data_IF_346108402673
#
_entry.id   IF_346108402673
#
_cell.length_a   1.000
_cell.length_b   1.000
_cell.length_c   1.000
_cell.angle_alpha   90.00
_cell.angle_beta   90.00
_cell.angle_gamma   90.00
#
_symmetry.space_group_name_H-M   'P 1'
#
loop_
_entity.id
_entity.type
_entity.pdbx_description
1 polymer ?
2 non-polymer ?
3 non-polymer ?
4 non-polymer ?
5 water ?
#
# COMPACT_ATOMS: atom_id res chain seq x y z
N UNK A 1 29.24 -8.17 24.71
CA UNK A 1 28.72 -7.43 23.54
C UNK A 1 27.20 -7.36 23.59
N UNK A 2 26.61 -6.74 22.58
CA UNK A 2 25.18 -6.59 22.50
C UNK A 2 24.52 -7.87 22.02
N UNK A 3 23.29 -8.12 22.46
CA UNK A 3 22.53 -9.28 22.03
C UNK A 3 21.94 -8.85 20.68
N UNK A 4 21.59 -9.79 19.81
CA UNK A 4 21.03 -9.42 18.50
C UNK A 4 19.61 -8.90 18.63
N UNK A 5 19.14 -8.13 17.66
CA UNK A 5 17.77 -7.59 17.69
C UNK A 5 16.77 -8.72 17.49
N UNK A 6 15.55 -8.53 17.99
CA UNK A 6 14.49 -9.52 17.83
C UNK A 6 13.79 -9.28 16.49
N UNK A 7 13.49 -10.35 15.76
CA UNK A 7 12.82 -10.21 14.47
C UNK A 7 11.56 -11.02 14.47
N UNK A 8 10.52 -10.56 13.76
CA UNK A 8 9.26 -11.31 13.72
C UNK A 8 9.34 -12.41 12.62
N UNK A 9 10.37 -12.34 11.79
CA UNK A 9 10.55 -13.29 10.72
C UNK A 9 11.76 -14.16 10.98
N UNK A 10 11.98 -15.12 10.09
CA UNK A 10 13.08 -16.07 10.23
C UNK A 10 14.50 -15.52 10.01
N UNK A 11 14.68 -14.77 8.94
CA UNK A 11 15.99 -14.25 8.64
C UNK A 11 16.07 -12.74 8.73
N UNK A 12 17.28 -12.27 9.02
CA UNK A 12 17.50 -10.83 9.13
C UNK A 12 18.28 -10.30 7.95
N UNK A 13 18.58 -9.01 8.00
CA UNK A 13 19.31 -8.34 6.93
C UNK A 13 20.64 -9.01 6.61
N UNK A 14 21.26 -9.64 7.61
CA UNK A 14 22.56 -10.31 7.42
C UNK A 14 22.48 -11.66 6.73
N UNK A 15 21.27 -12.15 6.47
CA UNK A 15 21.13 -13.46 5.82
C UNK A 15 20.95 -13.41 4.32
N UNK A 16 21.18 -12.23 3.76
CA UNK A 16 21.10 -12.07 2.31
C UNK A 16 22.34 -11.28 1.85
N UNK A 17 22.83 -11.60 0.66
CA UNK A 17 23.96 -10.90 0.08
C UNK A 17 23.54 -10.27 -1.26
N UNK A 18 23.55 -8.95 -1.32
CA UNK A 18 23.22 -8.24 -2.57
C UNK A 18 24.52 -8.26 -3.38
N UNK A 19 24.58 -9.14 -4.38
CA UNK A 19 25.77 -9.24 -5.19
C UNK A 19 25.98 -7.98 -6.02
N UNK A 20 24.98 -7.59 -6.80
CA UNK A 20 25.10 -6.39 -7.62
C UNK A 20 23.76 -5.73 -7.90
N UNK A 21 23.83 -4.45 -8.22
CA UNK A 21 22.66 -3.67 -8.58
C UNK A 21 23.04 -3.02 -9.88
N UNK A 22 22.18 -3.17 -10.89
CA UNK A 22 22.44 -2.57 -12.19
C UNK A 22 21.22 -1.79 -12.63
N UNK A 23 21.43 -0.63 -13.23
CA UNK A 23 20.29 0.16 -13.69
C UNK A 23 19.82 -0.39 -15.03
N UNK A 24 18.57 -0.84 -15.10
CA UNK A 24 18.01 -1.37 -16.35
C UNK A 24 17.51 -0.22 -17.21
N UNK A 25 17.08 0.84 -16.55
CA UNK A 25 16.57 2.00 -17.25
C UNK A 25 16.66 3.17 -16.29
N UNK A 26 17.26 4.26 -16.72
CA UNK A 26 17.35 5.41 -15.84
C UNK A 26 16.51 6.56 -16.37
N UNK A 27 15.55 6.98 -15.57
CA UNK A 27 14.67 8.08 -15.94
C UNK A 27 14.42 8.85 -14.67
N UNK A 28 13.29 9.55 -14.55
CA UNK A 28 13.04 10.28 -13.32
C UNK A 28 13.18 9.26 -12.18
N UNK A 29 12.59 8.09 -12.37
CA UNK A 29 12.70 6.98 -11.41
C UNK A 29 13.42 5.89 -12.19
N UNK A 30 14.40 5.24 -11.57
CA UNK A 30 15.14 4.19 -12.24
C UNK A 30 14.55 2.81 -12.02
N UNK A 31 14.66 1.95 -13.01
CA UNK A 31 14.21 0.57 -12.87
C UNK A 31 15.53 -0.18 -12.76
N UNK A 32 15.75 -0.84 -11.63
CA UNK A 32 17.00 -1.56 -11.41
C UNK A 32 16.84 -3.07 -11.40
N UNK A 33 17.97 -3.76 -11.45
CA UNK A 33 17.97 -5.20 -11.39
C UNK A 33 18.90 -5.55 -10.23
N UNK A 34 18.37 -6.25 -9.24
CA UNK A 34 19.19 -6.66 -8.10
C UNK A 34 19.62 -8.10 -8.32
N UNK A 35 20.89 -8.40 -8.04
CA UNK A 35 21.38 -9.76 -8.13
C UNK A 35 21.74 -10.08 -6.69
N UNK A 36 21.17 -11.14 -6.14
CA UNK A 36 21.43 -11.49 -4.74
C UNK A 36 21.28 -12.98 -4.43
N UNK A 37 21.78 -13.36 -3.27
CA UNK A 37 21.72 -14.74 -2.76
C UNK A 37 21.25 -14.61 -1.33
N UNK A 38 20.43 -15.55 -0.90
CA UNK A 38 19.91 -15.50 0.45
C UNK A 38 19.74 -16.90 1.01
N UNK A 39 19.60 -17.00 2.33
CA UNK A 39 19.41 -18.29 2.97
C UNK A 39 17.98 -18.73 2.68
N UNK A 40 17.80 -20.03 2.48
CA UNK A 40 16.48 -20.61 2.24
C UNK A 40 15.97 -21.12 3.59
N UNK A 41 14.66 -21.36 3.69
CA UNK A 41 14.08 -21.84 4.93
C UNK A 41 14.61 -23.22 5.31
N UNK A 42 15.09 -23.98 4.32
CA UNK A 42 15.63 -25.30 4.61
C UNK A 42 17.10 -25.26 5.04
N UNK A 43 17.63 -24.06 5.28
CA UNK A 43 19.00 -23.92 5.74
C UNK A 43 20.06 -23.73 4.69
N UNK A 44 19.71 -24.02 3.44
CA UNK A 44 20.66 -23.90 2.34
C UNK A 44 20.70 -22.53 1.68
N UNK A 45 21.80 -22.27 0.97
CA UNK A 45 21.99 -21.01 0.26
C UNK A 45 21.32 -21.12 -1.11
N UNK A 46 20.74 -20.02 -1.58
CA UNK A 46 20.05 -20.01 -2.86
C UNK A 46 21.01 -19.81 -4.03
N UNK A 47 20.49 -19.93 -5.25
CA UNK A 47 21.30 -19.66 -6.42
C UNK A 47 21.21 -18.15 -6.48
N UNK A 48 21.82 -17.54 -7.49
CA UNK A 48 21.74 -16.10 -7.62
C UNK A 48 20.31 -15.83 -8.12
N UNK A 49 19.61 -14.90 -7.48
CA UNK A 49 18.26 -14.57 -7.92
C UNK A 49 18.30 -13.15 -8.46
N UNK A 50 17.47 -12.91 -9.47
CA UNK A 50 17.41 -11.61 -10.14
C UNK A 50 16.02 -11.06 -10.03
N UNK A 51 15.92 -9.79 -9.64
CA UNK A 51 14.65 -9.13 -9.51
C UNK A 51 14.71 -7.71 -10.10
N UNK A 52 13.66 -7.31 -10.80
CA UNK A 52 13.60 -5.95 -11.37
C UNK A 52 12.95 -5.10 -10.31
N UNK A 53 13.61 -4.04 -9.88
CA UNK A 53 13.06 -3.15 -8.85
C UNK A 53 12.87 -1.71 -9.31
N UNK A 54 11.68 -1.17 -9.07
CA UNK A 54 11.35 0.21 -9.42
C UNK A 54 11.74 1.06 -8.20
N UNK A 55 12.84 1.81 -8.30
CA UNK A 55 13.32 2.65 -7.21
C UNK A 55 12.52 3.93 -7.16
N UNK A 56 11.40 3.91 -6.45
CA UNK A 56 10.53 5.07 -6.38
C UNK A 56 10.87 6.09 -5.29
N UNK A 57 11.43 5.64 -4.17
CA UNK A 57 11.78 6.60 -3.14
C UNK A 57 11.25 6.48 -1.72
N UNK A 58 10.81 7.61 -1.20
CA UNK A 58 10.32 7.73 0.17
C UNK A 58 9.34 8.92 0.20
N UNK A 59 8.14 8.70 0.71
CA UNK A 59 7.13 9.76 0.76
C UNK A 59 6.63 10.04 2.16
N UNK A 60 6.11 11.26 2.33
CA UNK A 60 5.53 11.70 3.59
C UNK A 60 4.06 11.82 3.29
N UNK A 61 3.22 11.27 4.17
CA UNK A 61 1.76 11.32 4.00
C UNK A 61 1.15 11.91 5.28
N UNK A 62 0.24 12.86 5.12
CA UNK A 62 -0.40 13.48 6.28
C UNK A 62 -1.93 13.43 6.22
N UNK A 63 -2.52 12.90 7.28
CA UNK A 63 -3.97 12.83 7.39
C UNK A 63 -4.37 14.06 8.24
N UNK A 64 -5.00 15.07 7.61
CA UNK A 64 -5.41 16.27 8.32
C UNK A 64 -6.67 15.92 9.11
N UNK A 65 -6.58 15.94 10.43
CA UNK A 65 -7.72 15.62 11.26
C UNK A 65 -8.10 16.74 12.24
N UNK A 66 -9.37 17.11 12.26
CA UNK A 66 -9.87 18.13 13.17
C UNK A 66 -10.65 17.33 14.22
N UNK A 67 -10.03 17.08 15.40
CA UNK A 67 -10.65 16.32 16.48
C UNK A 67 -11.88 16.95 17.11
N UNK A 68 -11.94 18.27 17.10
CA UNK A 68 -13.07 18.96 17.68
C UNK A 68 -14.32 18.85 16.84
N UNK A 69 -14.19 18.96 15.52
CA UNK A 69 -15.35 18.87 14.63
C UNK A 69 -15.48 17.46 14.02
N UNK A 70 -14.53 16.60 14.37
CA UNK A 70 -14.49 15.23 13.86
C UNK A 70 -14.56 15.21 12.34
N UNK A 71 -13.67 15.98 11.72
CA UNK A 71 -13.60 16.07 10.28
C UNK A 71 -12.20 15.79 9.76
N UNK A 72 -12.15 15.48 8.47
CA UNK A 72 -10.92 15.20 7.77
C UNK A 72 -10.89 16.13 6.54
N UNK A 73 -9.69 16.53 6.12
CA UNK A 73 -9.54 17.37 4.93
C UNK A 73 -8.87 16.49 3.88
N UNK A 74 -9.57 16.26 2.78
CA UNK A 74 -9.05 15.42 1.71
C UNK A 74 -8.72 16.29 0.51
N UNK A 75 -7.76 15.88 -0.31
CA UNK A 75 -7.42 16.64 -1.50
C UNK A 75 -7.74 15.80 -2.74
N UNK A 76 -8.30 16.45 -3.75
CA UNK A 76 -8.68 15.80 -4.98
C UNK A 76 -7.64 16.15 -6.02
N UNK A 77 -7.06 15.15 -6.66
CA UNK A 77 -6.06 15.42 -7.71
C UNK A 77 -5.95 14.26 -8.67
N UNK A 78 -5.53 14.52 -9.89
CA UNK A 78 -5.42 13.44 -10.85
C UNK A 78 -4.17 12.58 -10.63
N UNK A 79 -4.34 11.26 -10.75
CA UNK A 79 -3.24 10.29 -10.63
C UNK A 79 -3.47 9.45 -11.89
N UNK A 80 -2.85 9.88 -12.98
CA UNK A 80 -2.99 9.26 -14.28
C UNK A 80 -2.83 7.75 -14.33
N UNK A 81 -1.95 7.18 -13.51
CA UNK A 81 -1.75 5.73 -13.51
C UNK A 81 -3.02 4.98 -13.11
N UNK A 82 -3.94 5.67 -12.45
CA UNK A 82 -5.21 5.06 -12.03
C UNK A 82 -6.24 5.01 -13.16
N UNK A 83 -5.91 5.62 -14.29
CA UNK A 83 -6.80 5.67 -15.43
C UNK A 83 -7.32 4.32 -15.99
N UNK A 84 -6.44 3.33 -16.15
CA UNK A 84 -6.90 2.04 -16.70
C UNK A 84 -7.73 1.11 -15.82
N UNK A 85 -7.74 1.32 -14.51
CA UNK A 85 -8.51 0.46 -13.63
C UNK A 85 -9.44 1.20 -12.69
N UNK A 86 -9.84 2.43 -13.05
CA UNK A 86 -10.73 3.22 -12.22
C UNK A 86 -11.72 3.96 -13.10
N UNK A 87 -12.82 4.44 -12.53
CA UNK A 87 -13.80 5.15 -13.34
C UNK A 87 -13.37 6.58 -13.63
N UNK A 88 -12.45 7.08 -12.84
CA UNK A 88 -11.92 8.42 -13.02
C UNK A 88 -10.54 8.47 -12.38
N UNK A 89 -9.57 9.08 -13.08
CA UNK A 89 -8.23 9.17 -12.51
C UNK A 89 -8.12 10.22 -11.41
N UNK A 90 -9.19 10.97 -11.17
CA UNK A 90 -9.18 11.97 -10.10
C UNK A 90 -9.54 11.29 -8.81
N UNK A 91 -8.55 11.19 -7.93
CA UNK A 91 -8.70 10.54 -6.64
C UNK A 91 -8.75 11.49 -5.46
N UNK A 92 -9.41 11.03 -4.41
CA UNK A 92 -9.52 11.76 -3.16
C UNK A 92 -8.35 11.20 -2.35
N UNK A 93 -7.42 12.05 -1.98
CA UNK A 93 -6.24 11.61 -1.26
C UNK A 93 -5.82 12.38 -0.01
N UNK A 94 -4.69 11.96 0.55
CA UNK A 94 -4.11 12.57 1.73
C UNK A 94 -3.08 13.58 1.22
N UNK A 95 -2.65 14.46 2.11
CA UNK A 95 -1.60 15.43 1.79
C UNK A 95 -0.37 14.52 1.70
N UNK A 96 0.47 14.72 0.69
CA UNK A 96 1.65 13.89 0.50
C UNK A 96 2.76 14.56 -0.31
N UNK A 97 3.98 14.13 -0.08
CA UNK A 97 5.10 14.68 -0.82
C UNK A 97 6.30 13.76 -0.73
N UNK A 98 7.22 13.87 -1.69
CA UNK A 98 8.41 13.04 -1.67
C UNK A 98 9.40 13.66 -0.68
N UNK A 99 10.20 12.81 -0.03
CA UNK A 99 11.18 13.28 0.94
C UNK A 99 12.56 13.18 0.34
N UNK A 100 13.31 14.27 0.37
CA UNK A 100 14.66 14.29 -0.18
C UNK A 100 15.71 14.52 0.90
N UNK A 101 16.98 14.45 0.50
CA UNK A 101 18.13 14.64 1.37
C UNK A 101 17.96 15.66 2.48
N UNK A 102 18.30 15.25 3.69
CA UNK A 102 18.22 16.16 4.82
C UNK A 102 16.85 16.57 5.31
N UNK A 103 15.79 16.02 4.72
CA UNK A 103 14.42 16.35 5.13
C UNK A 103 13.87 15.24 6.01
N UNK A 104 12.95 15.59 6.91
CA UNK A 104 12.31 14.60 7.78
C UNK A 104 10.88 14.42 7.27
N UNK A 105 10.24 13.31 7.63
CA UNK A 105 8.86 13.06 7.20
C UNK A 105 7.98 14.22 7.64
N UNK A 106 8.16 14.63 8.89
CA UNK A 106 7.37 15.70 9.47
C UNK A 106 7.58 17.04 8.74
N UNK A 107 8.81 17.38 8.41
CA UNK A 107 9.04 18.64 7.71
C UNK A 107 8.29 18.65 6.37
N UNK A 108 8.39 17.55 5.62
CA UNK A 108 7.71 17.47 4.33
C UNK A 108 6.19 17.53 4.52
N UNK A 109 5.66 16.78 5.49
CA UNK A 109 4.21 16.76 5.72
C UNK A 109 3.66 18.16 6.05
N UNK A 110 4.34 18.89 6.91
CA UNK A 110 3.88 20.22 7.28
C UNK A 110 3.94 21.17 6.10
N UNK A 111 5.00 21.06 5.30
CA UNK A 111 5.14 21.92 4.15
C UNK A 111 4.09 21.59 3.08
N UNK A 112 3.80 20.31 2.89
CA UNK A 112 2.80 19.90 1.90
C UNK A 112 1.40 20.32 2.33
N UNK A 113 1.16 20.31 3.64
CA UNK A 113 -0.15 20.70 4.16
C UNK A 113 -0.47 22.13 3.73
N UNK A 114 0.55 22.98 3.73
CA UNK A 114 0.39 24.38 3.33
C UNK A 114 0.29 24.55 1.81
N UNK A 115 1.20 23.90 1.08
CA UNK A 115 1.22 24.00 -0.37
C UNK A 115 0.02 23.38 -1.09
N UNK A 116 -0.38 22.19 -0.68
CA UNK A 116 -1.50 21.49 -1.32
C UNK A 116 -2.89 21.83 -0.79
N UNK A 117 -3.01 22.04 0.52
CA UNK A 117 -4.32 22.31 1.13
C UNK A 117 -4.50 23.62 1.90
N UNK A 118 -3.49 24.46 1.93
CA UNK A 118 -3.62 25.71 2.66
C UNK A 118 -3.86 25.52 4.15
N UNK A 119 -3.42 24.40 4.71
CA UNK A 119 -3.63 24.15 6.13
C UNK A 119 -2.37 24.32 6.96
N UNK A 120 -2.53 24.82 8.17
CA UNK A 120 -1.38 24.95 9.04
C UNK A 120 -1.61 23.95 10.17
N UNK A 121 -0.82 22.88 10.09
CA UNK A 121 -0.87 21.78 11.04
C UNK A 121 -0.36 22.23 12.40
N UNK A 122 -0.97 21.68 13.46
CA UNK A 122 -0.58 22.00 14.82
C UNK A 122 0.24 20.79 15.27
N UNK A 123 -0.30 19.98 16.16
CA UNK A 123 0.41 18.79 16.62
C UNK A 123 0.34 17.73 15.51
N UNK A 124 1.36 16.88 15.44
CA UNK A 124 1.38 15.81 14.45
C UNK A 124 1.66 14.57 15.26
N UNK A 125 1.32 13.42 14.72
CA UNK A 125 1.52 12.16 15.43
C UNK A 125 1.84 11.05 14.43
N UNK A 126 2.95 10.30 14.64
CA UNK A 126 3.28 9.21 13.71
C UNK A 126 2.22 8.12 13.79
N UNK A 127 1.71 7.70 12.63
CA UNK A 127 0.67 6.68 12.52
C UNK A 127 1.21 5.30 12.11
N UNK A 128 1.68 5.19 10.87
CA UNK A 128 2.23 3.95 10.32
C UNK A 128 3.10 4.29 9.12
N UNK A 129 4.01 3.39 8.78
CA UNK A 129 4.90 3.57 7.64
C UNK A 129 4.77 2.24 6.89
N UNK A 130 4.37 2.31 5.62
CA UNK A 130 4.18 1.09 4.86
C UNK A 130 4.92 1.05 3.54
N UNK A 131 5.10 -0.16 3.03
CA UNK A 131 5.73 -0.38 1.73
C UNK A 131 4.54 -0.58 0.81
N UNK A 132 4.39 0.31 -0.17
CA UNK A 132 3.27 0.26 -1.10
C UNK A 132 3.10 -1.07 -1.84
N UNK A 133 4.20 -1.64 -2.33
CA UNK A 133 4.15 -2.89 -3.10
C UNK A 133 5.60 -3.38 -3.19
N UNK A 134 6.12 -3.94 -2.07
CA UNK A 134 7.50 -4.44 -1.97
C UNK A 134 7.94 -5.56 -2.90
N UNK A 135 7.02 -6.11 -3.67
CA UNK A 135 7.40 -7.18 -4.58
C UNK A 135 8.04 -6.64 -5.84
N UNK A 136 7.74 -5.38 -6.16
CA UNK A 136 8.31 -4.76 -7.35
C UNK A 136 8.84 -3.35 -7.18
N UNK A 137 8.49 -2.67 -6.09
CA UNK A 137 8.97 -1.32 -5.87
C UNK A 137 9.53 -1.08 -4.47
N UNK A 138 10.50 -0.17 -4.36
CA UNK A 138 11.13 0.15 -3.08
C UNK A 138 10.39 1.25 -2.28
N UNK A 139 9.36 1.84 -2.88
CA UNK A 139 8.62 2.90 -2.22
C UNK A 139 8.24 2.61 -0.78
N UNK A 140 8.39 3.62 0.07
CA UNK A 140 8.03 3.52 1.47
C UNK A 140 7.32 4.85 1.80
N UNK A 141 6.12 4.75 2.38
CA UNK A 141 5.32 5.92 2.76
C UNK A 141 5.09 5.99 4.25
N UNK A 142 5.45 7.11 4.85
CA UNK A 142 5.28 7.32 6.29
C UNK A 142 4.07 8.23 6.53
N UNK A 143 3.09 7.71 7.26
CA UNK A 143 1.88 8.44 7.54
C UNK A 143 1.91 9.08 8.94
N UNK A 144 1.40 10.32 9.01
CA UNK A 144 1.27 11.06 10.27
C UNK A 144 -0.11 11.68 10.25
N UNK A 145 -0.71 11.88 11.43
CA UNK A 145 -2.01 12.55 11.49
C UNK A 145 -1.68 13.96 11.93
N UNK A 146 -2.25 14.94 11.24
CA UNK A 146 -1.97 16.31 11.58
C UNK A 146 -3.19 16.98 12.15
N UNK A 147 -3.01 17.63 13.30
CA UNK A 147 -4.08 18.35 13.97
C UNK A 147 -4.33 19.63 13.20
N UNK A 148 -5.56 19.83 12.75
CA UNK A 148 -5.91 21.03 12.01
C UNK A 148 -7.24 21.59 12.48
N UNK A 149 -7.56 22.79 12.00
CA UNK A 149 -8.83 23.44 12.29
C UNK A 149 -9.51 23.45 10.92
N UNK A 150 -10.49 22.57 10.72
CA UNK A 150 -11.19 22.47 9.45
C UNK A 150 -11.95 23.75 9.09
N UNK A 151 -12.01 24.68 10.03
CA UNK A 151 -12.68 25.97 9.82
C UNK A 151 -11.87 26.76 8.80
N UNK A 152 -10.54 26.64 8.92
CA UNK A 152 -9.59 27.33 8.06
C UNK A 152 -9.54 26.78 6.63
N UNK A 153 -10.30 25.72 6.38
CA UNK A 153 -10.35 25.11 5.05
C UNK A 153 -11.75 25.35 4.46
N UNK A 154 -11.95 24.91 3.22
CA UNK A 154 -13.24 25.08 2.53
C UNK A 154 -13.67 26.55 2.49
N UNK A 159 -7.84 28.76 -3.12
CA UNK A 159 -7.19 29.74 -2.26
C UNK A 159 -5.84 29.22 -1.76
N UNK A 160 -5.65 27.90 -1.82
CA UNK A 160 -4.38 27.29 -1.42
C UNK A 160 -3.41 27.45 -2.59
N UNK A 161 -2.12 27.23 -2.35
CA UNK A 161 -1.13 27.36 -3.42
C UNK A 161 -1.52 26.61 -4.69
N UNK A 162 -1.44 25.29 -4.64
CA UNK A 162 -1.75 24.44 -5.78
C UNK A 162 -3.26 24.23 -5.96
N UNK A 163 -4.05 25.29 -5.88
CA UNK A 163 -5.50 25.15 -6.00
C UNK A 163 -6.06 24.80 -7.38
N UNK A 164 -5.32 25.02 -8.47
CA UNK A 164 -5.87 24.65 -9.77
C UNK A 164 -5.58 23.21 -10.17
N UNK A 165 -4.65 22.57 -9.47
CA UNK A 165 -4.29 21.17 -9.72
C UNK A 165 -4.83 20.29 -8.58
N UNK A 166 -5.08 20.92 -7.43
CA UNK A 166 -5.55 20.25 -6.23
C UNK A 166 -6.81 20.94 -5.69
N UNK A 167 -7.85 20.16 -5.42
CA UNK A 167 -9.06 20.71 -4.83
C UNK A 167 -9.27 20.08 -3.46
N UNK A 168 -9.47 20.96 -2.47
CA UNK A 168 -9.68 20.58 -1.07
C UNK A 168 -11.16 20.26 -0.76
N UNK A 169 -11.36 19.18 0.01
CA UNK A 169 -12.68 18.75 0.42
C UNK A 169 -12.64 18.53 1.94
N UNK A 170 -13.55 19.15 2.67
CA UNK A 170 -13.64 18.95 4.12
C UNK A 170 -14.86 18.08 4.35
N UNK A 171 -14.67 16.91 4.96
CA UNK A 171 -15.79 16.02 5.21
C UNK A 171 -15.69 15.41 6.60
N UNK A 172 -16.80 14.87 7.10
CA UNK A 172 -16.81 14.24 8.41
C UNK A 172 -15.98 12.97 8.37
N UNK A 173 -15.37 12.62 9.49
CA UNK A 173 -14.56 11.41 9.55
C UNK A 173 -15.40 10.22 9.10
N UNK A 174 -16.63 10.16 9.60
CA UNK A 174 -17.52 9.06 9.27
C UNK A 174 -17.88 8.99 7.78
N UNK A 175 -17.98 10.16 7.13
CA UNK A 175 -18.28 10.20 5.70
C UNK A 175 -17.07 9.66 4.93
N UNK A 176 -15.89 10.08 5.36
CA UNK A 176 -14.67 9.64 4.71
C UNK A 176 -14.53 8.12 4.84
N UNK A 177 -14.75 7.61 6.04
CA UNK A 177 -14.64 6.16 6.26
C UNK A 177 -15.58 5.36 5.38
N UNK A 178 -16.81 5.87 5.27
CA UNK A 178 -17.86 5.26 4.47
C UNK A 178 -17.42 5.16 3.00
N UNK A 179 -16.77 6.21 2.51
CA UNK A 179 -16.31 6.20 1.13
C UNK A 179 -15.24 5.13 0.89
N UNK A 180 -14.45 4.84 1.92
CA UNK A 180 -13.43 3.80 1.83
C UNK A 180 -14.12 2.45 1.70
N UNK A 181 -15.10 2.21 2.57
CA UNK A 181 -15.84 0.97 2.55
C UNK A 181 -16.58 0.75 1.24
N UNK A 182 -17.09 1.83 0.67
CA UNK A 182 -17.83 1.76 -0.59
C UNK A 182 -16.88 1.66 -1.78
N UNK A 183 -15.60 1.93 -1.53
CA UNK A 183 -14.62 1.88 -2.59
C UNK A 183 -14.51 3.22 -3.31
N UNK A 184 -15.02 4.30 -2.71
CA UNK A 184 -14.92 5.60 -3.35
C UNK A 184 -13.60 6.29 -3.04
N UNK A 185 -12.87 5.73 -2.08
CA UNK A 185 -11.53 6.18 -1.71
C UNK A 185 -10.80 4.85 -1.72
N UNK A 186 -9.89 4.66 -2.68
CA UNK A 186 -9.18 3.40 -2.81
C UNK A 186 -7.68 3.43 -3.09
N UNK A 187 -6.99 4.51 -2.76
CA UNK A 187 -5.56 4.53 -2.95
C UNK A 187 -5.02 4.12 -1.58
N UNK A 188 -4.01 3.25 -1.55
CA UNK A 188 -3.45 2.74 -0.28
C UNK A 188 -3.24 3.73 0.86
N UNK A 189 -2.51 4.81 0.64
CA UNK A 189 -2.27 5.77 1.72
C UNK A 189 -3.55 6.24 2.40
N UNK A 190 -4.56 6.60 1.62
CA UNK A 190 -5.83 7.07 2.19
C UNK A 190 -6.59 5.97 2.95
N UNK A 191 -6.68 4.78 2.37
CA UNK A 191 -7.39 3.67 2.99
C UNK A 191 -6.78 3.34 4.36
N UNK A 192 -5.46 3.20 4.40
CA UNK A 192 -4.74 2.86 5.62
C UNK A 192 -4.91 3.95 6.67
N UNK A 193 -4.79 5.21 6.25
CA UNK A 193 -4.91 6.33 7.19
C UNK A 193 -6.30 6.44 7.79
N UNK A 194 -7.31 6.26 6.94
CA UNK A 194 -8.70 6.35 7.38
C UNK A 194 -9.14 5.15 8.22
N UNK A 195 -8.63 3.96 7.90
CA UNK A 195 -8.97 2.80 8.70
C UNK A 195 -8.34 3.02 10.07
N UNK A 196 -7.11 3.52 10.09
CA UNK A 196 -6.41 3.76 11.34
C UNK A 196 -7.20 4.78 12.16
N UNK A 197 -7.65 5.85 11.51
CA UNK A 197 -8.42 6.88 12.18
C UNK A 197 -9.74 6.32 12.73
N UNK A 198 -10.38 5.44 11.96
CA UNK A 198 -11.64 4.84 12.40
C UNK A 198 -11.42 3.95 13.62
N UNK A 199 -10.21 3.40 13.74
CA UNK A 199 -9.87 2.53 14.85
C UNK A 199 -9.38 3.30 16.06
N UNK A 200 -8.90 4.53 15.85
CA UNK A 200 -8.35 5.31 16.96
C UNK A 200 -8.86 6.75 17.17
N UNK A 201 -9.95 7.15 16.53
CA UNK A 201 -10.41 8.53 16.68
C UNK A 201 -10.73 8.97 18.12
N UNK A 202 -11.38 8.10 18.89
CA UNK A 202 -11.72 8.48 20.26
C UNK A 202 -10.49 8.79 21.10
N UNK A 203 -9.49 7.90 21.06
CA UNK A 203 -8.28 8.14 21.84
C UNK A 203 -7.54 9.39 21.36
N UNK A 204 -7.51 9.60 20.03
CA UNK A 204 -6.82 10.75 19.47
C UNK A 204 -7.54 12.04 19.83
N UNK A 205 -8.86 11.98 19.86
CA UNK A 205 -9.66 13.14 20.22
C UNK A 205 -9.43 13.53 21.67
N UNK A 206 -9.26 12.53 22.54
CA UNK A 206 -9.01 12.77 23.96
C UNK A 206 -7.57 13.20 24.14
N UNK A 207 -6.67 12.64 23.34
CA UNK A 207 -5.26 13.00 23.44
C UNK A 207 -5.04 14.47 23.10
N UNK A 208 -5.67 14.91 22.02
CA UNK A 208 -5.52 16.30 21.58
C UNK A 208 -6.54 17.25 22.19
N UNK A 209 -7.36 16.73 23.11
CA UNK A 209 -8.40 17.52 23.77
C UNK A 209 -7.92 18.79 24.45
N UNK B 8 -18.68 14.26 -4.88
CA UNK B 8 -17.28 14.50 -4.45
C UNK B 8 -16.40 14.93 -5.65
N UNK B 9 -15.80 13.94 -6.31
CA UNK B 9 -14.98 14.17 -7.47
C UNK B 9 -15.93 14.37 -8.66
N UNK B 10 -15.65 15.36 -9.50
CA UNK B 10 -16.52 15.60 -10.66
C UNK B 10 -15.85 15.32 -12.00
N UNK B 11 -14.53 15.49 -12.09
CA UNK B 11 -13.83 15.24 -13.33
C UNK B 11 -13.76 13.74 -13.61
N UNK B 12 -14.04 13.35 -14.85
CA UNK B 12 -13.99 11.95 -15.24
C UNK B 12 -12.98 11.74 -16.34
N UNK B 13 -13.07 10.61 -17.06
CA UNK B 13 -12.12 10.34 -18.13
C UNK B 13 -12.18 11.31 -19.32
N UNK B 14 -13.33 11.95 -19.51
CA UNK B 14 -13.48 12.91 -20.61
C UNK B 14 -12.76 14.23 -20.31
N UNK B 15 -12.35 14.42 -19.07
CA UNK B 15 -11.63 15.63 -18.66
C UNK B 15 -10.11 15.47 -18.79
N UNK B 16 -9.70 14.32 -19.30
CA UNK B 16 -8.28 14.02 -19.50
C UNK B 16 -8.08 13.67 -20.96
N UNK B 17 -7.01 14.16 -21.54
CA UNK B 17 -6.70 13.84 -22.93
C UNK B 17 -5.40 13.07 -22.92
N UNK B 18 -5.46 11.75 -23.10
CA UNK B 18 -4.25 10.97 -23.14
C UNK B 18 -3.72 11.10 -24.57
N UNK B 19 -2.63 11.82 -24.71
CA UNK B 19 -2.00 12.06 -26.00
C UNK B 19 -1.24 10.83 -26.45
N UNK B 20 -0.53 10.19 -25.51
CA UNK B 20 0.22 9.00 -25.84
C UNK B 20 0.69 8.23 -24.63
N UNK B 21 0.95 6.96 -24.84
CA UNK B 21 1.45 6.06 -23.80
C UNK B 21 2.57 5.32 -24.50
N UNK B 22 3.81 5.59 -24.10
CA UNK B 22 4.96 4.99 -24.72
C UNK B 22 5.62 4.02 -23.78
N UNK B 23 6.27 3.02 -24.36
CA UNK B 23 6.98 2.04 -23.58
C UNK B 23 8.43 2.47 -23.50
N UNK B 24 8.91 2.72 -22.29
CA UNK B 24 10.28 3.15 -22.11
C UNK B 24 11.15 1.93 -21.94
N UNK B 25 10.63 0.95 -21.22
CA UNK B 25 11.36 -0.29 -20.94
C UNK B 25 10.40 -1.47 -20.83
N UNK B 26 10.80 -2.62 -21.36
CA UNK B 26 9.96 -3.80 -21.26
C UNK B 26 10.82 -5.01 -20.89
N UNK B 27 10.58 -5.55 -19.69
CA UNK B 27 11.30 -6.72 -19.23
C UNK B 27 10.24 -7.55 -18.53
N UNK B 28 10.54 -8.05 -17.33
CA UNK B 28 9.53 -8.81 -16.59
C UNK B 28 8.37 -7.85 -16.34
N UNK B 29 8.70 -6.60 -16.02
CA UNK B 29 7.72 -5.54 -15.81
C UNK B 29 7.98 -4.53 -16.91
N UNK B 30 7.07 -3.59 -17.08
CA UNK B 30 7.28 -2.56 -18.08
C UNK B 30 7.26 -1.20 -17.43
N UNK B 31 7.90 -0.24 -18.08
CA UNK B 31 7.94 1.12 -17.59
C UNK B 31 7.34 1.93 -18.73
N UNK B 32 6.25 2.66 -18.47
CA UNK B 32 5.61 3.45 -19.53
C UNK B 32 5.60 4.94 -19.25
N UNK B 33 5.54 5.73 -20.32
CA UNK B 33 5.47 7.16 -20.18
C UNK B 33 4.08 7.59 -20.63
N UNK B 34 3.41 8.39 -19.80
CA UNK B 34 2.10 8.92 -20.14
C UNK B 34 2.27 10.40 -20.48
N UNK B 35 1.82 10.78 -21.67
CA UNK B 35 1.85 12.17 -22.11
C UNK B 35 0.37 12.54 -22.17
N UNK B 36 -0.03 13.55 -21.42
CA UNK B 36 -1.44 13.90 -21.40
C UNK B 36 -1.69 15.34 -20.95
N UNK B 37 -2.95 15.76 -21.11
CA UNK B 37 -3.40 17.07 -20.66
C UNK B 37 -4.64 16.76 -19.83
N UNK B 38 -4.84 17.48 -18.73
CA UNK B 38 -6.00 17.24 -17.88
C UNK B 38 -6.57 18.58 -17.46
N UNK B 39 -7.87 18.60 -17.24
CA UNK B 39 -8.56 19.81 -16.84
C UNK B 39 -8.17 20.26 -15.44
N UNK B 40 -8.11 21.58 -15.26
CA UNK B 40 -7.74 22.20 -13.99
C UNK B 40 -8.99 22.61 -13.24
N UNK B 41 -8.86 22.83 -11.95
CA UNK B 41 -10.01 23.20 -11.15
C UNK B 41 -10.52 24.61 -11.42
N UNK B 42 -9.94 25.28 -12.41
CA UNK B 42 -10.43 26.60 -12.81
C UNK B 42 -11.10 26.41 -14.16
N UNK B 43 -11.28 25.15 -14.56
CA UNK B 43 -11.94 24.83 -15.81
C UNK B 43 -11.13 24.70 -17.10
N UNK B 44 -9.91 25.22 -17.12
CA UNK B 44 -9.09 25.14 -18.33
C UNK B 44 -8.31 23.83 -18.42
N UNK B 45 -7.72 23.58 -19.58
CA UNK B 45 -6.92 22.37 -19.79
C UNK B 45 -5.46 22.70 -19.51
N UNK B 46 -4.73 21.77 -18.90
CA UNK B 46 -3.34 21.97 -18.59
C UNK B 46 -2.45 21.86 -19.83
N UNK B 47 -1.18 22.22 -19.68
CA UNK B 47 -0.21 22.07 -20.76
C UNK B 47 0.03 20.57 -20.75
N UNK B 48 0.78 20.05 -21.71
CA UNK B 48 1.07 18.61 -21.73
C UNK B 48 1.84 18.22 -20.49
N UNK B 49 1.50 17.09 -19.90
CA UNK B 49 2.17 16.61 -18.72
C UNK B 49 2.74 15.24 -19.02
N UNK B 50 3.89 14.91 -18.42
CA UNK B 50 4.51 13.61 -18.61
C UNK B 50 4.67 12.94 -17.27
N UNK B 51 4.43 11.64 -17.24
CA UNK B 51 4.57 10.89 -16.01
C UNK B 51 5.11 9.52 -16.35
N UNK B 52 6.11 9.08 -15.60
CA UNK B 52 6.70 7.77 -15.80
C UNK B 52 5.86 6.79 -14.96
N UNK B 53 5.24 5.81 -15.61
CA UNK B 53 4.40 4.84 -14.90
C UNK B 53 4.90 3.39 -14.94
N UNK B 54 5.02 2.79 -13.75
CA UNK B 54 5.45 1.40 -13.61
C UNK B 54 4.25 0.46 -13.87
N UNK B 55 4.33 -0.34 -14.94
CA UNK B 55 3.26 -1.26 -15.29
C UNK B 55 3.65 -2.68 -14.92
N UNK B 56 3.00 -3.25 -13.91
CA UNK B 56 3.37 -4.59 -13.46
C UNK B 56 2.18 -5.56 -13.33
N UNK B 57 1.04 -5.17 -13.89
CA UNK B 57 -0.14 -6.02 -13.82
C UNK B 57 -0.94 -5.77 -12.54
N UNK B 58 -1.90 -6.65 -12.27
CA UNK B 58 -2.74 -6.54 -11.08
C UNK B 58 -2.64 -7.78 -10.18
N UNK B 59 -2.93 -7.59 -8.90
CA UNK B 59 -2.79 -8.67 -7.95
C UNK B 59 -4.07 -9.07 -7.24
N UNK B 60 -4.09 -10.33 -6.82
CA UNK B 60 -5.20 -10.88 -6.07
C UNK B 60 -4.54 -11.16 -4.72
N UNK B 61 -5.17 -10.69 -3.65
CA UNK B 61 -4.64 -10.88 -2.30
C UNK B 61 -5.62 -11.65 -1.44
N UNK B 62 -5.12 -12.62 -0.68
CA UNK B 62 -6.00 -13.39 0.20
C UNK B 62 -5.59 -13.39 1.67
N UNK B 63 -6.51 -12.93 2.52
CA UNK B 63 -6.31 -12.90 3.97
C UNK B 63 -6.89 -14.21 4.55
N UNK B 64 -6.03 -15.15 4.96
CA UNK B 64 -6.56 -16.41 5.52
C UNK B 64 -7.02 -16.21 6.97
N UNK B 65 -8.32 -16.37 7.20
CA UNK B 65 -8.90 -16.17 8.53
C UNK B 65 -9.65 -17.42 9.03
N UNK B 66 -9.31 -17.84 10.24
CA UNK B 66 -9.96 -18.98 10.91
C UNK B 66 -10.93 -18.31 11.90
N UNK B 67 -12.24 -18.32 11.59
CA UNK B 67 -13.26 -17.70 12.44
C UNK B 67 -13.45 -18.44 13.76
N UNK B 68 -13.26 -19.76 13.74
CA UNK B 68 -13.41 -20.56 14.95
C UNK B 68 -12.29 -20.28 15.96
N UNK B 69 -11.06 -20.26 15.50
CA UNK B 69 -9.94 -20.04 16.40
C UNK B 69 -9.54 -18.57 16.49
N UNK B 70 -10.13 -17.74 15.64
CA UNK B 70 -9.83 -16.30 15.61
C UNK B 70 -8.32 -16.10 15.39
N UNK B 71 -7.83 -16.76 14.35
CA UNK B 71 -6.41 -16.68 14.00
C UNK B 71 -6.25 -16.30 12.54
N UNK B 72 -5.05 -15.84 12.23
CA UNK B 72 -4.70 -15.41 10.89
C UNK B 72 -3.48 -16.21 10.45
N UNK B 73 -3.44 -16.54 9.16
CA UNK B 73 -2.31 -17.28 8.62
C UNK B 73 -1.50 -16.28 7.79
N UNK B 74 -0.25 -16.06 8.20
CA UNK B 74 0.63 -15.14 7.49
C UNK B 74 1.73 -15.92 6.78
N UNK B 75 2.25 -15.39 5.68
CA UNK B 75 3.33 -16.07 4.97
C UNK B 75 4.59 -15.21 5.04
N UNK B 76 5.73 -15.87 5.14
CA UNK B 76 7.00 -15.17 5.20
C UNK B 76 7.81 -15.47 3.94
N UNK B 77 8.42 -14.44 3.36
CA UNK B 77 9.25 -14.61 2.17
C UNK B 77 10.04 -13.32 1.98
N UNK B 78 11.18 -13.43 1.31
CA UNK B 78 12.01 -12.27 1.10
C UNK B 78 11.52 -11.40 -0.06
N UNK B 79 11.55 -10.10 0.16
CA UNK B 79 11.18 -9.08 -0.84
C UNK B 79 12.37 -8.13 -0.81
N UNK B 80 13.30 -8.33 -1.73
CA UNK B 80 14.53 -7.55 -1.79
C UNK B 80 14.33 -6.04 -1.95
N UNK B 81 13.22 -5.63 -2.55
CA UNK B 81 12.92 -4.20 -2.72
C UNK B 81 12.70 -3.51 -1.36
N UNK B 82 12.45 -4.28 -0.32
CA UNK B 82 12.25 -3.72 1.02
C UNK B 82 13.60 -3.52 1.73
N UNK B 83 14.66 -4.12 1.18
CA UNK B 83 15.98 -4.04 1.78
C UNK B 83 16.44 -2.65 2.22
N UNK B 84 16.48 -1.69 1.30
CA UNK B 84 16.96 -0.34 1.62
C UNK B 84 16.20 0.47 2.66
N UNK B 85 14.93 0.16 2.91
CA UNK B 85 14.16 0.94 3.88
C UNK B 85 13.58 0.12 5.02
N UNK B 86 13.95 -1.14 5.11
CA UNK B 86 13.38 -1.99 6.16
C UNK B 86 14.43 -2.62 7.05
N UNK B 87 14.03 -3.11 8.20
CA UNK B 87 14.99 -3.71 9.10
C UNK B 87 15.43 -5.04 8.55
N UNK B 88 14.57 -5.67 7.76
CA UNK B 88 14.91 -6.94 7.11
C UNK B 88 14.06 -7.10 5.84
N UNK B 89 14.62 -7.74 4.80
CA UNK B 89 13.87 -7.95 3.55
C UNK B 89 12.81 -9.05 3.63
N UNK B 90 12.85 -9.84 4.70
CA UNK B 90 11.85 -10.90 4.90
C UNK B 90 10.64 -10.27 5.54
N UNK B 91 9.53 -10.30 4.81
CA UNK B 91 8.29 -9.70 5.27
C UNK B 91 7.22 -10.72 5.62
N UNK B 92 6.33 -10.31 6.51
CA UNK B 92 5.18 -11.12 6.93
C UNK B 92 4.08 -10.56 6.03
N UNK B 93 3.43 -11.40 5.23
CA UNK B 93 2.43 -10.89 4.31
C UNK B 93 1.21 -11.78 4.16
N UNK B 94 0.33 -11.36 3.25
CA UNK B 94 -0.89 -12.10 2.92
C UNK B 94 -0.57 -12.93 1.68
N UNK B 95 -1.37 -13.96 1.42
CA UNK B 95 -1.17 -14.74 0.23
C UNK B 95 -1.43 -13.74 -0.89
N UNK B 96 -0.65 -13.78 -1.96
CA UNK B 96 -0.83 -12.82 -3.05
C UNK B 96 -0.23 -13.31 -4.36
N UNK B 97 -0.99 -13.16 -5.44
CA UNK B 97 -0.50 -13.62 -6.71
C UNK B 97 -0.86 -12.67 -7.82
N UNK B 98 -0.16 -12.80 -8.94
CA UNK B 98 -0.42 -11.99 -10.10
C UNK B 98 -1.55 -12.62 -10.90
N UNK B 99 -2.53 -11.80 -11.23
CA UNK B 99 -3.70 -12.23 -11.99
C UNK B 99 -3.27 -12.32 -13.44
N UNK B 100 -3.29 -13.52 -13.98
CA UNK B 100 -2.89 -13.70 -15.37
C UNK B 100 -4.02 -13.48 -16.37
N UNK B 101 -3.78 -13.93 -17.59
CA UNK B 101 -4.72 -13.81 -18.70
C UNK B 101 -6.12 -14.30 -18.36
N UNK B 102 -7.05 -13.36 -18.27
CA UNK B 102 -8.43 -13.68 -17.97
C UNK B 102 -8.74 -14.56 -16.77
N UNK B 103 -8.05 -14.36 -15.64
CA UNK B 103 -8.34 -15.13 -14.43
C UNK B 103 -9.11 -14.18 -13.52
N UNK B 104 -9.98 -14.73 -12.68
CA UNK B 104 -10.74 -13.89 -11.77
C UNK B 104 -9.93 -13.70 -10.48
N UNK B 105 -10.26 -12.66 -9.72
CA UNK B 105 -9.55 -12.42 -8.48
C UNK B 105 -9.66 -13.68 -7.61
N UNK B 106 -10.86 -14.25 -7.53
CA UNK B 106 -11.09 -15.44 -6.71
C UNK B 106 -10.25 -16.64 -7.14
N UNK B 107 -10.24 -16.95 -8.44
CA UNK B 107 -9.46 -18.08 -8.90
C UNK B 107 -7.99 -17.91 -8.52
N UNK B 108 -7.44 -16.72 -8.73
CA UNK B 108 -6.05 -16.46 -8.39
C UNK B 108 -5.78 -16.55 -6.89
N UNK B 109 -6.66 -15.94 -6.09
CA UNK B 109 -6.52 -15.94 -4.64
C UNK B 109 -6.57 -17.36 -4.06
N UNK B 110 -7.52 -18.16 -4.54
CA UNK B 110 -7.69 -19.54 -4.08
C UNK B 110 -6.53 -20.43 -4.55
N UNK B 111 -6.08 -20.23 -5.78
CA UNK B 111 -4.98 -21.01 -6.32
C UNK B 111 -3.67 -20.68 -5.56
N UNK B 112 -3.36 -19.40 -5.42
CA UNK B 112 -2.15 -19.00 -4.73
C UNK B 112 -2.14 -19.45 -3.26
N UNK B 113 -3.32 -19.57 -2.64
CA UNK B 113 -3.38 -20.00 -1.25
C UNK B 113 -2.89 -21.43 -1.10
N UNK B 114 -3.13 -22.25 -2.11
CA UNK B 114 -2.66 -23.64 -2.09
C UNK B 114 -1.16 -23.58 -2.38
N UNK B 115 -0.82 -22.86 -3.45
CA UNK B 115 0.56 -22.69 -3.90
C UNK B 115 1.48 -22.10 -2.83
N UNK B 116 1.09 -20.96 -2.25
CA UNK B 116 1.95 -20.28 -1.29
C UNK B 116 1.85 -20.71 0.16
N UNK B 117 0.73 -21.30 0.54
CA UNK B 117 0.56 -21.71 1.93
C UNK B 117 -0.05 -23.09 2.13
N UNK B 118 -0.36 -23.79 1.04
CA UNK B 118 -0.94 -25.11 1.14
C UNK B 118 -2.26 -25.13 1.88
N UNK B 119 -3.00 -24.03 1.78
CA UNK B 119 -4.29 -23.94 2.46
C UNK B 119 -5.45 -24.08 1.49
N UNK B 120 -6.46 -24.83 1.90
CA UNK B 120 -7.63 -24.97 1.05
C UNK B 120 -8.67 -24.06 1.66
N UNK B 121 -8.90 -22.92 1.03
CA UNK B 121 -9.87 -21.95 1.52
C UNK B 121 -11.29 -22.47 1.29
N UNK B 122 -12.15 -22.18 2.26
CA UNK B 122 -13.54 -22.58 2.21
C UNK B 122 -14.32 -21.39 1.64
N UNK B 123 -15.18 -20.79 2.44
CA UNK B 123 -15.94 -19.63 1.97
C UNK B 123 -15.01 -18.44 1.77
N UNK B 124 -15.31 -17.58 0.81
CA UNK B 124 -14.50 -16.40 0.54
C UNK B 124 -15.41 -15.21 0.38
N UNK B 125 -14.88 -14.03 0.69
CA UNK B 125 -15.67 -12.80 0.63
C UNK B 125 -14.80 -11.62 0.16
N UNK B 126 -15.32 -10.79 -0.76
CA UNK B 126 -14.45 -9.68 -1.16
C UNK B 126 -14.30 -8.72 0.01
N UNK B 127 -13.15 -8.03 0.07
CA UNK B 127 -12.86 -7.09 1.13
C UNK B 127 -12.81 -5.66 0.57
N UNK B 128 -11.68 -5.29 -0.02
CA UNK B 128 -11.48 -3.97 -0.62
C UNK B 128 -10.51 -4.15 -1.77
N UNK B 129 -10.56 -3.24 -2.74
CA UNK B 129 -9.66 -3.28 -3.88
C UNK B 129 -8.96 -1.92 -3.91
N UNK B 130 -7.63 -1.90 -3.85
CA UNK B 130 -6.93 -0.62 -3.82
C UNK B 130 -5.79 -0.47 -4.81
N UNK B 131 -5.40 0.79 -5.01
CA UNK B 131 -4.30 1.16 -5.88
C UNK B 131 -3.13 1.37 -4.92
N UNK B 132 -2.06 0.63 -5.11
CA UNK B 132 -0.91 0.73 -4.22
C UNK B 132 -0.27 2.11 -4.19
N UNK B 133 -0.12 2.72 -5.37
CA UNK B 133 0.49 4.05 -5.45
C UNK B 133 0.18 4.64 -6.81
N UNK B 134 -1.05 5.14 -6.99
CA UNK B 134 -1.62 5.77 -8.18
C UNK B 134 -0.71 6.81 -8.83
N UNK B 135 0.27 7.28 -8.07
CA UNK B 135 1.22 8.28 -8.56
C UNK B 135 2.28 7.76 -9.51
N UNK B 136 2.78 6.55 -9.26
CA UNK B 136 3.81 6.01 -10.14
C UNK B 136 3.57 4.63 -10.71
N UNK B 137 2.49 3.97 -10.31
CA UNK B 137 2.19 2.64 -10.82
C UNK B 137 0.70 2.44 -11.07
N UNK B 138 0.37 1.62 -12.07
CA UNK B 138 -1.03 1.35 -12.41
C UNK B 138 -1.57 0.14 -11.61
N UNK B 139 -0.71 -0.49 -10.80
CA UNK B 139 -1.15 -1.66 -10.05
C UNK B 139 -2.35 -1.53 -9.14
N UNK B 140 -3.24 -2.51 -9.28
CA UNK B 140 -4.46 -2.62 -8.50
C UNK B 140 -4.40 -3.97 -7.78
N UNK B 141 -4.65 -3.98 -6.47
CA UNK B 141 -4.63 -5.22 -5.70
C UNK B 141 -6.01 -5.45 -5.12
N UNK B 142 -6.61 -6.60 -5.38
CA UNK B 142 -7.95 -6.90 -4.84
C UNK B 142 -7.87 -7.93 -3.73
N UNK B 143 -8.30 -7.52 -2.55
CA UNK B 143 -8.27 -8.35 -1.37
C UNK B 143 -9.57 -9.10 -1.12
N UNK B 144 -9.41 -10.34 -0.68
CA UNK B 144 -10.53 -11.20 -0.35
C UNK B 144 -10.20 -11.87 0.95
N UNK B 145 -11.20 -12.15 1.77
CA UNK B 145 -10.91 -12.84 3.00
C UNK B 145 -11.38 -14.28 2.78
N UNK B 146 -10.55 -15.22 3.22
CA UNK B 146 -10.87 -16.62 3.03
C UNK B 146 -10.90 -17.38 4.32
N UNK B 147 -11.96 -18.15 4.51
CA UNK B 147 -12.16 -18.97 5.69
C UNK B 147 -11.24 -20.18 5.63
N UNK B 148 -10.37 -20.34 6.61
CA UNK B 148 -9.46 -21.49 6.60
C UNK B 148 -9.41 -22.15 7.96
N UNK B 149 -8.87 -23.37 7.98
CA UNK B 149 -8.70 -24.12 9.22
C UNK B 149 -7.23 -23.90 9.54
N UNK B 150 -6.96 -23.03 10.51
CA UNK B 150 -5.60 -22.68 10.87
C UNK B 150 -4.79 -23.81 11.47
N UNK B 151 -5.44 -24.84 12.02
CA UNK B 151 -4.71 -25.94 12.63
C UNK B 151 -3.97 -26.83 11.66
N UNK B 152 -4.17 -26.62 10.36
CA UNK B 152 -3.51 -27.43 9.34
C UNK B 152 -2.53 -26.61 8.51
N UNK B 153 -2.47 -25.31 8.77
CA UNK B 153 -1.57 -24.43 8.03
C UNK B 153 -0.16 -24.55 8.58
N UNK B 154 0.79 -24.99 7.75
CA UNK B 154 2.17 -25.13 8.22
C UNK B 154 3.22 -25.47 7.16
N UNK B 155 4.48 -25.20 7.49
CA UNK B 155 5.57 -25.51 6.59
C UNK B 155 5.99 -24.51 5.54
N UNK B 156 6.87 -24.96 4.65
CA UNK B 156 7.42 -24.15 3.56
C UNK B 156 6.72 -24.50 2.24
N UNK B 157 6.36 -23.49 1.47
CA UNK B 157 5.67 -23.70 0.21
C UNK B 157 6.20 -22.77 -0.88
N UNK B 158 5.39 -22.60 -1.93
CA UNK B 158 5.76 -21.74 -3.03
C UNK B 158 6.05 -22.59 -4.23
N UNK B 159 5.91 -22.03 -5.43
CA UNK B 159 6.19 -22.78 -6.66
C UNK B 159 7.68 -22.91 -6.87
N UNK B 160 8.11 -24.11 -7.28
CA UNK B 160 9.52 -24.40 -7.53
C UNK B 160 10.00 -23.72 -8.80
N UNK B 161 9.15 -23.77 -9.84
CA UNK B 161 9.46 -23.16 -11.14
C UNK B 161 9.55 -21.63 -11.12
N UNK B 162 8.97 -21.01 -10.09
CA UNK B 162 9.00 -19.56 -9.94
C UNK B 162 10.11 -19.26 -8.95
N UNK B 163 10.49 -20.29 -8.19
CA UNK B 163 11.50 -20.16 -7.16
C UNK B 163 10.98 -19.34 -5.99
N UNK B 164 9.82 -19.77 -5.48
CA UNK B 164 9.19 -19.15 -4.33
C UNK B 164 9.58 -19.97 -3.10
N UNK B 165 10.09 -19.30 -2.09
CA UNK B 165 10.49 -19.94 -0.85
C UNK B 165 9.62 -19.21 0.17
N UNK B 166 8.51 -19.85 0.59
CA UNK B 166 7.57 -19.22 1.51
C UNK B 166 7.31 -20.05 2.76
N UNK B 167 7.38 -19.39 3.92
CA UNK B 167 7.14 -20.08 5.19
C UNK B 167 5.86 -19.57 5.84
N UNK B 168 5.02 -20.48 6.31
CA UNK B 168 3.77 -20.05 6.93
C UNK B 168 3.83 -19.91 8.45
N UNK B 169 3.18 -18.85 8.93
CA UNK B 169 3.10 -18.52 10.36
C UNK B 169 1.62 -18.38 10.76
N UNK B 170 1.25 -18.96 11.88
CA UNK B 170 -0.14 -18.85 12.36
C UNK B 170 -0.09 -18.04 13.65
N UNK B 171 -0.86 -16.95 13.69
CA UNK B 171 -0.92 -16.11 14.89
C UNK B 171 -2.37 -15.71 15.15
N UNK B 172 -2.70 -15.32 16.38
CA UNK B 172 -4.05 -14.90 16.70
C UNK B 172 -4.33 -13.62 15.91
N UNK B 173 -5.61 -13.31 15.69
CA UNK B 173 -5.98 -12.10 14.96
C UNK B 173 -5.50 -10.84 15.70
N UNK B 174 -5.63 -10.84 17.02
CA UNK B 174 -5.20 -9.71 17.81
C UNK B 174 -3.71 -9.42 17.66
N UNK B 175 -2.88 -10.46 17.66
CA UNK B 175 -1.45 -10.28 17.54
C UNK B 175 -1.08 -9.68 16.19
N UNK B 176 -1.65 -10.24 15.12
CA UNK B 176 -1.38 -9.74 13.78
C UNK B 176 -1.75 -8.26 13.73
N UNK B 177 -2.92 -7.93 14.28
CA UNK B 177 -3.37 -6.54 14.30
C UNK B 177 -2.41 -5.63 15.09
N UNK B 178 -1.97 -6.09 16.25
CA UNK B 178 -1.03 -5.30 17.03
C UNK B 178 0.29 -5.16 16.29
N UNK B 179 0.73 -6.20 15.59
CA UNK B 179 1.96 -6.12 14.83
C UNK B 179 1.85 -5.08 13.72
N UNK B 180 0.66 -4.91 13.18
CA UNK B 180 0.47 -3.91 12.15
C UNK B 180 0.57 -2.52 12.77
N UNK B 181 -0.14 -2.28 13.87
CA UNK B 181 -0.08 -0.95 14.48
C UNK B 181 1.35 -0.66 14.96
N UNK B 182 2.11 -1.72 15.23
CA UNK B 182 3.50 -1.62 15.70
C UNK B 182 4.54 -1.57 14.57
N UNK B 183 4.07 -1.70 13.33
CA UNK B 183 4.98 -1.63 12.21
C UNK B 183 5.75 -2.91 11.91
N UNK B 184 5.38 -4.02 12.54
CA UNK B 184 6.06 -5.29 12.31
C UNK B 184 5.53 -6.00 11.07
N UNK B 185 4.41 -5.51 10.55
CA UNK B 185 3.78 -5.98 9.31
C UNK B 185 3.50 -4.64 8.65
N UNK B 186 4.15 -4.33 7.53
CA UNK B 186 3.91 -3.01 6.95
C UNK B 186 3.83 -2.91 5.44
N UNK B 187 3.47 -3.98 4.77
CA UNK B 187 3.32 -3.89 3.34
C UNK B 187 1.85 -3.51 3.22
N UNK B 188 1.49 -2.64 2.26
CA UNK B 188 0.10 -2.16 2.09
C UNK B 188 -1.06 -3.18 2.16
N UNK B 189 -1.05 -4.19 1.29
CA UNK B 189 -2.09 -5.21 1.27
C UNK B 189 -2.37 -5.83 2.66
N UNK B 190 -1.31 -6.16 3.38
CA UNK B 190 -1.47 -6.75 4.71
C UNK B 190 -2.02 -5.75 5.72
N UNK B 191 -1.50 -4.54 5.70
CA UNK B 191 -1.97 -3.50 6.61
C UNK B 191 -3.47 -3.24 6.35
N UNK B 192 -3.85 -3.06 5.09
CA UNK B 192 -5.25 -2.81 4.73
C UNK B 192 -6.15 -3.99 5.12
N UNK B 193 -5.76 -5.20 4.73
CA UNK B 193 -6.53 -6.39 5.05
C UNK B 193 -6.69 -6.59 6.56
N UNK B 194 -5.61 -6.40 7.33
CA UNK B 194 -5.69 -6.61 8.78
C UNK B 194 -6.42 -5.52 9.55
N UNK B 195 -6.38 -4.28 9.09
CA UNK B 195 -7.11 -3.22 9.79
C UNK B 195 -8.58 -3.46 9.46
N UNK B 196 -8.86 -3.97 8.26
CA UNK B 196 -10.23 -4.27 7.87
C UNK B 196 -10.75 -5.39 8.75
N UNK B 197 -9.92 -6.41 8.98
CA UNK B 197 -10.31 -7.55 9.81
C UNK B 197 -10.58 -7.08 11.24
N UNK B 198 -9.74 -6.18 11.73
CA UNK B 198 -9.91 -5.67 13.07
C UNK B 198 -11.20 -4.90 13.16
N UNK B 199 -11.59 -4.22 12.09
CA UNK B 199 -12.84 -3.45 12.11
C UNK B 199 -14.10 -4.29 11.84
N UNK B 200 -13.94 -5.49 11.29
CA UNK B 200 -15.09 -6.32 10.96
C UNK B 200 -15.06 -7.73 11.51
N UNK B 201 -14.12 -8.05 12.40
CA UNK B 201 -14.00 -9.41 12.92
C UNK B 201 -15.23 -10.00 13.62
N UNK B 202 -15.91 -9.18 14.41
CA UNK B 202 -17.06 -9.69 15.10
C UNK B 202 -18.17 -10.07 14.13
N UNK B 203 -18.42 -9.22 13.14
CA UNK B 203 -19.46 -9.50 12.15
C UNK B 203 -19.10 -10.72 11.32
N UNK B 204 -17.81 -10.87 11.03
CA UNK B 204 -17.36 -12.00 10.23
C UNK B 204 -17.40 -13.31 11.01
N UNK B 205 -17.00 -13.27 12.28
CA UNK B 205 -17.04 -14.48 13.10
C UNK B 205 -18.49 -14.88 13.21
N UNK B 206 -19.36 -13.90 13.43
CA UNK B 206 -20.79 -14.16 13.54
C UNK B 206 -21.33 -14.85 12.30
N UNK B 207 -20.86 -14.43 11.14
CA UNK B 207 -21.34 -15.05 9.93
C UNK B 207 -20.77 -16.45 9.70
N UNK B 208 -19.46 -16.60 9.82
CA UNK B 208 -18.87 -17.90 9.56
C UNK B 208 -18.76 -18.85 10.73
N UNK B 209 -18.54 -18.34 11.94
CA UNK B 209 -18.42 -19.21 13.09
C UNK B 209 -19.81 -19.58 13.60
X LIG C 1 20.71 -4.72 12.45
X LIG D 1 2.77 -16.93 -5.98
X LIG E 1 1.63 -16.52 -9.26
X LIG F 1 3.09 -14.21 -4.14
X LIG G 1 3.28 -14.21 -7.56
X LIG G 1 4.56 -14.70 -8.16
X LIG G 1 5.89 -14.34 -7.62
X LIG G 1 6.87 -14.84 -8.58
X LIG G 1 6.98 -13.90 -9.67
X LIG G 1 8.23 -14.92 -7.97
X LIG G 1 8.54 -16.26 -7.54
X LIG G 1 9.22 -14.45 -9.15
X LIG G 1 9.54 -15.63 -10.03
X LIG G 1 8.38 -13.47 -9.99
X LIG G 1 8.60 -12.02 -9.50
X LIG G 1 8.12 -11.38 -8.38
X LIG G 1 8.61 -10.16 -8.24
X LIG G 1 9.52 -10.02 -9.28
X LIG G 1 10.47 -8.99 -9.63
X LIG G 1 10.74 -7.95 -8.84
X LIG G 1 11.26 -9.18 -10.79
X LIG G 1 11.23 -10.42 -11.44
X LIG G 1 10.46 -11.47 -11.11
X LIG G 1 9.57 -11.19 -10.05
X LIG G 1 3.37 -12.53 -7.36
X LIG G 1 3.81 -11.59 -6.02
X LIG G 1 5.29 -11.53 -5.99
X LIG G 1 3.26 -10.06 -6.25
X LIG G 1 1.78 -9.78 -5.72
X LIG G 1 1.75 -8.59 -4.66
X LIG G 1 2.73 -8.90 -3.46
X LIG G 1 2.33 -7.34 -5.39
X LIG G 1 1.59 -6.19 -5.08
X LIG G 1 3.78 -7.19 -4.85
X LIG G 1 4.13 -5.89 -4.74
X LIG G 1 3.79 -7.87 -3.45
X LIG G 1 3.46 -6.88 -2.44
X LIG G 1 2.21 -14.55 -8.45
X LIG G 1 3.32 -12.19 -4.77
X LIG G 1 3.08 -14.85 -6.32
#
# INVERSE_FOLDING_TARGET
>A
MLKPDNLPVTFGKNDVEIIARETLYRGFFSLDLYRFRHRLFNGQMSHEVRREIFERGHAAVLLPFDPVRDEVVLIEQIRIAAYDTSETPWLLEMVAGMIEEGESVEDVARREAIEEAGLIVKRTKPVLSFLASPGGTSERSSIMVGEVDATTASGIHGLADENEDIRVHVVSREQAYQWVEEGKIDNAASVIALQWLQLHHQALKNEWA
>B
MLKPDNLPVTFGKNDVEIIARETLYRGFFSLDLYRFRHRLFNGQMSHEVRREIFERGHAAVLLPFDPVRDEVVLIEQIRIAAYDTSETPWLLEMVAGMIEEGESVEDVARREAIEEAGLIVKRTKPVLSFLASPGGTSERSSIMVGEVDATTASGIHGLADENEDIRVHVVSREQAYQWVEEGKIDNAASVIALQWLQLHHQALKNEWA
>C hetero
1 CL CL
>D hetero
1 MG MG
>E hetero
1 MG MG
>F hetero
1 MG MG
>G hetero
1 ADV PA O5' C5' C4' O4' C3' O3' C2' O2' C1' N9 C8 N7 C5 C6 N6 N1 C2 N3 C4 CX PB O1B OR5 CR5 CR4 OR4 CR3 OR3 CR2 OR2 CR1 OR1 O2A O2B O1A
#
